data_IF_139045086492
#
_entry.id   IF_139045086492
#
_cell.length_a   1.000
_cell.length_b   1.000
_cell.length_c   1.000
_cell.angle_alpha   90.00
_cell.angle_beta   90.00
_cell.angle_gamma   90.00
#
_symmetry.space_group_name_H-M   'P 1'
#
loop_
_entity.id
_entity.type
_entity.pdbx_description
1 polymer ?
#
# COMPACT_ATOMS: atom_id res chain seq x y z
N UNK A 1 -12.48 7.24 16.27
CA UNK A 1 -12.69 7.48 14.96
C UNK A 1 -13.06 6.66 14.07
N UNK A 2 -14.14 6.44 13.30
CA UNK A 2 -15.26 5.64 12.76
C UNK A 2 -14.07 5.32 11.56
N UNK A 3 -14.06 3.68 11.80
CA UNK A 3 -13.00 3.37 10.72
C UNK A 3 -13.60 2.99 9.16
N UNK A 4 -13.11 3.38 8.04
CA UNK A 4 -13.93 3.32 6.37
C UNK A 4 -14.24 2.03 6.70
N UNK A 5 -15.71 2.14 5.86
CA UNK A 5 -15.86 0.94 6.03
C UNK A 5 -15.51 -0.26 5.03
N UNK A 6 -15.34 -1.77 4.88
CA UNK A 6 -14.73 -2.72 4.25
C UNK A 6 -15.52 -2.44 2.76
N UNK A 7 -14.16 -2.55 1.78
CA UNK A 7 -14.68 -2.10 0.44
C UNK A 7 -14.17 -3.32 -0.43
N UNK A 8 -12.80 -4.14 0.21
CA UNK A 8 -13.09 -5.09 -0.79
C UNK A 8 -13.28 -6.28 0.19
N UNK A 9 -13.47 -7.26 -0.18
CA UNK A 9 -13.30 -9.00 1.10
C UNK A 9 -11.65 -9.20 1.53
N UNK A 10 -11.92 -9.29 3.01
CA UNK A 10 -10.42 -9.36 3.39
C UNK A 10 -10.52 -10.54 4.53
N UNK A 11 -8.99 -10.48 5.11
CA UNK A 11 -8.96 -11.73 5.64
C UNK A 11 -8.35 -11.19 6.80
N UNK A 12 -8.72 -11.68 8.26
CA UNK A 12 -8.16 -11.50 9.37
C UNK A 12 -6.84 -11.97 9.58
N UNK A 13 -5.46 -11.44 10.03
CA UNK A 13 -4.34 -11.13 10.17
C UNK A 13 -4.34 -11.14 11.65
N UNK A 14 -2.81 -12.15 12.57
CA UNK A 14 -2.64 -11.56 13.60
C UNK A 14 -0.87 -10.71 13.58
N UNK A 15 -1.26 -9.86 13.76
CA UNK A 15 0.30 -9.19 14.25
C UNK A 15 1.31 -10.02 15.21
N UNK A 16 2.65 -9.54 14.86
CA UNK A 16 3.33 -9.99 16.20
C UNK A 16 2.95 -9.54 17.23
N UNK A 17 2.12 -8.72 17.81
CA UNK A 17 1.72 -8.20 18.98
C UNK A 17 0.41 -8.33 19.22
N UNK A 18 -0.27 -9.38 18.98
CA UNK A 18 -1.15 -10.84 18.87
C UNK A 18 -2.32 -9.68 18.31
N UNK A 19 -2.37 -8.93 17.92
CA UNK A 19 -3.65 -8.06 17.45
C UNK A 19 -4.07 -8.55 15.99
N UNK A 20 -5.39 -8.58 16.08
CA UNK A 20 -6.03 -9.03 14.83
C UNK A 20 -6.38 -7.94 14.13
N UNK A 21 -6.09 -7.86 12.79
CA UNK A 21 -6.43 -7.15 12.12
C UNK A 21 -7.12 -7.32 10.67
N UNK A 22 -8.18 -6.56 9.99
CA UNK A 22 -8.89 -7.09 8.60
C UNK A 22 -7.49 -6.55 7.55
N UNK A 23 -7.24 -7.33 6.63
CA UNK A 23 -6.42 -7.16 5.49
C UNK A 23 -6.98 -7.38 3.86
N UNK A 24 -7.26 -6.37 3.05
CA UNK A 24 -7.76 -6.87 1.96
C UNK A 24 -6.95 -7.96 1.44
N UNK A 25 -7.88 -9.09 1.28
CA UNK A 25 -7.50 -10.17 0.74
C UNK A 25 -6.42 -10.22 -0.37
N UNK A 26 -6.65 -9.87 -1.37
CA UNK A 26 -5.42 -9.59 -2.41
C UNK A 26 -3.56 -9.11 -1.63
N UNK A 27 -3.76 -8.43 -0.25
CA UNK A 27 -2.54 -7.63 -0.02
C UNK A 27 -2.31 -9.23 0.94
N UNK A 28 -3.14 -10.41 1.47
CA UNK A 28 -2.75 -11.02 2.69
C UNK A 28 -1.34 -11.42 2.54
N UNK A 29 -0.95 -11.94 1.10
CA UNK A 29 0.81 -12.49 0.80
C UNK A 29 1.54 -11.68 1.06
N UNK A 30 1.38 -10.61 0.43
CA UNK A 30 2.54 -9.06 1.10
C UNK A 30 2.80 -8.63 2.53
N UNK A 31 1.34 -8.35 3.12
CA UNK A 31 1.85 -8.60 4.23
C UNK A 31 2.17 -9.22 5.45
N UNK A 32 1.70 -10.84 5.25
CA UNK A 32 2.54 -11.39 5.53
C UNK A 32 3.81 -11.83 5.35
N UNK A 33 4.27 -11.56 4.32
CA UNK A 33 6.15 -11.53 3.71
C UNK A 33 6.77 -10.48 4.44
N UNK A 34 6.25 -9.13 4.27
CA UNK A 34 6.78 -8.15 4.81
C UNK A 34 7.13 -8.39 6.54
N UNK A 35 6.26 -8.81 7.41
CA UNK A 35 6.39 -8.99 8.48
C UNK A 35 7.09 -10.66 8.79
N UNK A 36 6.76 -11.32 8.06
CA UNK A 36 8.19 -12.48 8.39
C UNK A 36 9.92 -11.81 7.94
N UNK A 37 9.83 -11.54 6.78
CA UNK A 37 11.09 -9.93 6.72
C UNK A 37 11.54 -9.24 7.84
N UNK A 38 10.73 -9.18 8.88
CA UNK A 38 10.76 -8.19 10.04
C UNK A 38 10.57 -6.57 9.25
N UNK A 39 9.33 -6.68 8.47
CA UNK A 39 9.36 -4.57 8.08
C UNK A 39 7.65 -4.65 8.90
N UNK A 40 7.66 -3.34 9.42
CA UNK A 40 6.49 -2.76 9.71
C UNK A 40 5.36 -2.46 8.73
N UNK A 41 4.50 -2.63 8.83
CA UNK A 41 3.32 -1.85 8.24
C UNK A 41 2.36 -1.48 9.09
N UNK A 42 1.75 -0.14 8.67
CA UNK A 42 0.59 0.32 9.24
C UNK A 42 -0.64 -0.04 8.66
N UNK A 43 -0.67 0.45 7.07
CA UNK A 43 -2.11 0.17 6.34
C UNK A 43 -1.49 -0.02 5.13
N UNK A 44 -2.77 -1.14 4.17
CA UNK A 44 -2.35 -1.49 2.75
C UNK A 44 -3.65 -1.08 2.19
N UNK A 45 -3.85 -1.32 0.76
CA UNK A 45 -5.07 -1.29 0.21
C UNK A 45 -4.62 -2.04 -1.15
N UNK A 46 -5.77 -2.72 -1.40
CA UNK A 46 -5.58 -3.34 -2.62
C UNK A 46 -5.84 -2.71 -3.81
N UNK A 47 -6.64 -1.79 -4.11
CA UNK A 47 -6.84 -0.79 -4.97
C UNK A 47 -7.14 0.61 -4.14
N UNK A 48 -6.46 1.94 -4.70
CA UNK A 48 -6.91 2.95 -3.76
C UNK A 48 -8.17 4.11 -4.55
N UNK A 49 -8.13 3.58 -5.91
CA UNK A 49 -9.33 4.48 -5.97
C UNK A 49 -10.38 3.39 -6.14
N UNK A 50 -11.12 2.32 -6.23
CA UNK A 50 -11.80 1.43 -6.15
C UNK A 50 -12.44 1.76 -4.53
N UNK A 51 -11.08 1.48 -3.39
CA UNK A 51 -11.75 1.85 -2.21
C UNK A 51 -11.91 3.58 -1.93
N UNK A 52 -11.20 4.52 -2.00
CA UNK A 52 -11.87 5.66 -2.35
C UNK A 52 -13.38 5.83 -2.86
N UNK A 53 -13.39 5.64 -3.91
CA UNK A 53 -15.03 5.95 -4.53
C UNK A 53 -15.68 4.72 -4.27
N UNK A 54 -15.88 3.52 -3.09
CA UNK A 54 -16.36 2.91 -2.19
C UNK A 54 -17.01 3.65 -1.50
N UNK A 55 -15.79 4.37 -0.33
CA UNK A 55 -15.87 5.10 0.85
C UNK A 55 -16.75 6.27 0.77
N UNK A 56 -16.65 7.10 -0.32
CA UNK A 56 -17.32 8.06 -0.59
C UNK A 56 -18.62 7.83 -0.83
N UNK A 57 -19.29 7.04 -1.64
CA UNK A 57 -20.44 6.51 -1.74
C UNK A 57 -21.07 6.02 -0.61
N UNK A 58 -20.46 5.42 0.68
CA UNK A 58 -21.26 5.41 1.79
C UNK A 58 -21.14 6.54 2.66
N UNK A 59 -20.56 7.26 2.45
CA UNK A 59 -20.72 8.23 3.51
C UNK A 59 -21.38 9.67 2.81
N UNK A 60 -22.32 10.52 4.16
CA UNK A 60 -23.05 11.38 3.31
C UNK A 60 -22.49 12.74 3.43
N UNK A 61 -21.08 12.55 3.89
CA UNK A 61 -20.47 14.22 4.15
C UNK A 61 -19.31 13.60 2.85
N UNK A 62 -19.07 14.45 1.87
CA UNK A 62 -17.69 14.43 1.29
C UNK A 62 -16.62 14.39 1.95
N UNK A 63 -15.83 13.15 1.43
CA UNK A 63 -14.49 13.28 1.99
C UNK A 63 -13.74 14.39 1.42
N UNK A 64 -12.79 15.22 2.64
CA UNK A 64 -12.24 16.14 2.44
C UNK A 64 -10.92 16.33 1.19
N UNK A 65 -11.02 15.02 0.68
CA UNK A 65 -9.88 14.28 -0.35
C UNK A 65 -10.74 13.47 -1.17
N UNK A 66 -10.23 12.92 -2.29
CA UNK A 66 -10.62 11.60 -3.32
C UNK A 66 -11.88 12.10 -3.80
N UNK A 67 -11.98 13.67 -4.45
CA UNK A 67 -12.93 13.68 -5.78
C UNK A 67 -12.35 12.99 -7.23
N UNK A 68 -13.16 12.88 -7.64
CA UNK A 68 -13.24 12.14 -9.25
C UNK A 68 -11.70 12.10 -9.75
N UNK A 69 -11.21 13.39 -9.85
CA UNK A 69 -9.71 13.12 -10.61
C UNK A 69 -8.57 12.37 -9.64
N UNK A 70 -8.84 12.20 -8.50
CA UNK A 70 -7.87 11.45 -7.70
C UNK A 70 -8.54 10.05 -7.38
N UNK A 71 -9.61 9.58 -7.36
CA UNK A 71 -9.82 7.91 -8.03
C UNK A 71 -9.57 7.76 -8.83
N UNK A 72 -9.97 8.46 -10.01
CA UNK A 72 -9.52 7.80 -11.70
C UNK A 72 -8.01 7.76 -11.58
N UNK A 73 -7.26 8.83 -11.04
CA UNK A 73 -5.84 8.48 -11.20
C UNK A 73 -4.95 7.03 -10.18
N UNK A 74 -5.82 7.03 -9.02
CA UNK A 74 -5.59 5.89 -8.29
C UNK A 74 -6.06 4.48 -9.07
N UNK A 75 -7.26 4.43 -9.45
CA UNK A 75 -7.87 3.33 -10.03
C UNK A 75 -6.60 2.22 -10.51
N UNK A 76 -6.62 1.44 -9.89
CA UNK A 76 -5.54 0.07 -10.44
C UNK A 76 -4.16 0.18 -10.14
N UNK A 77 -4.56 1.47 -8.52
CA UNK A 77 -3.37 1.75 -7.56
C UNK A 77 -3.45 0.57 -6.69
N UNK A 78 -2.31 0.03 -6.16
CA UNK A 78 -2.41 -0.32 -4.60
C UNK A 78 -1.41 0.48 -3.93
N UNK A 79 -1.64 0.30 -2.56
CA UNK A 79 -0.74 1.14 -1.25
C UNK A 79 -0.80 0.28 -0.11
N UNK A 80 1.15 0.63 0.03
CA UNK A 80 1.24 0.20 0.88
C UNK A 80 1.93 1.87 2.48
N UNK A 81 1.63 1.27 3.10
CA UNK A 81 1.93 2.44 4.44
C UNK A 81 2.60 1.74 5.15
N UNK A 82 4.29 2.27 5.24
CA UNK A 82 5.06 1.85 6.09
C UNK A 82 5.85 3.03 6.93
N UNK A 83 6.53 2.52 7.92
CA UNK A 83 7.49 3.71 8.12
C UNK A 83 8.42 3.97 7.21
N UNK A 84 8.92 4.98 6.90
CA UNK A 84 9.40 5.75 5.73
C UNK A 84 11.11 4.72 5.90
N UNK A 85 11.45 4.41 7.35
CA UNK A 85 13.02 3.63 7.14
C UNK A 85 12.40 2.05 6.22
N UNK A 86 11.22 1.33 6.77
CA UNK A 86 11.16 0.26 6.32
C UNK A 86 10.76 0.53 4.81
N UNK A 87 9.68 2.02 4.33
CA UNK A 87 9.60 1.93 2.78
C UNK A 87 11.19 2.18 2.05
N UNK A 88 12.11 2.57 2.69
CA UNK A 88 13.42 2.69 1.74
C UNK A 88 14.40 1.72 1.79
N UNK A 89 14.10 0.68 2.67
CA UNK A 89 14.57 -0.86 3.02
C UNK A 89 14.28 -1.36 2.06
N UNK A 90 12.30 -1.69 2.05
CA UNK A 90 11.96 -2.08 1.34
C UNK A 90 11.97 -2.07 -0.60
N UNK A 91 12.24 -0.46 -0.53
CA UNK A 91 13.10 -0.14 -2.43
C UNK A 91 14.10 -0.76 -2.40
N UNK A 92 15.28 -0.37 -1.50
CA UNK A 92 16.82 -1.22 -1.28
C UNK A 92 16.61 -2.35 -1.97
N UNK A 93 16.35 -3.40 -1.39
CA UNK A 93 15.99 -4.58 -1.33
C UNK A 93 15.42 -5.03 -3.24
N UNK A 94 14.24 -4.77 -3.15
CA UNK A 94 13.17 -4.19 -4.76
C UNK A 94 14.53 -4.03 -5.84
N UNK A 95 15.11 -3.46 -5.29
CA UNK A 95 15.97 -2.81 -6.40
C UNK A 95 17.27 -3.75 -7.45
N UNK A 96 17.36 -4.19 -5.96
CA UNK A 96 17.71 -6.13 -6.03
C UNK A 96 17.91 -7.17 -7.29
N UNK A 97 16.34 -7.08 -6.94
CA UNK A 97 15.77 -8.34 -7.46
C UNK A 97 14.79 -8.10 -8.71
N UNK A 98 14.87 -8.88 -9.51
CA UNK A 98 14.34 -8.71 -10.73
C UNK A 98 12.90 -9.29 -9.98
N UNK A 99 11.79 -9.39 -10.96
CA UNK A 99 11.49 -8.21 -11.66
C UNK A 99 11.55 -6.86 -12.01
N UNK A 100 11.70 -6.59 -10.11
CA UNK A 100 11.31 -5.08 -9.81
C UNK A 100 12.56 -4.33 -9.45
N UNK A 101 13.41 -4.55 -10.05
CA UNK A 101 14.92 -3.53 -10.17
C UNK A 101 14.74 -2.71 -10.94
N UNK A 102 14.09 -2.75 -11.94
CA UNK A 102 13.73 -1.63 -13.26
C UNK A 102 12.24 -0.92 -12.52
N UNK A 103 11.98 -1.79 -12.19
CA UNK A 103 10.16 -0.85 -11.69
C UNK A 103 10.16 0.23 -10.73
N UNK A 104 11.28 -0.19 -9.39
CA UNK A 104 11.18 1.01 -8.11
C UNK A 104 12.51 2.02 -8.73
N UNK A 105 13.40 1.67 -9.39
CA UNK A 105 14.52 2.61 -10.08
C UNK A 105 14.06 3.47 -11.39
N UNK A 106 13.15 3.71 -11.79
CA UNK A 106 12.74 3.82 -13.00
C UNK A 106 11.35 4.81 -12.29
N UNK A 107 10.92 6.42 -12.62
CA UNK A 107 10.21 7.22 -12.28
C UNK A 107 8.77 7.34 -13.34
N UNK A 108 7.97 7.63 -13.23
CA UNK A 108 7.00 7.68 -14.10
C UNK A 108 6.91 6.86 -15.88
N UNK A 109 7.53 5.55 -15.03
CA UNK A 109 7.45 4.48 -16.45
C UNK A 109 5.76 4.04 -15.97
N UNK A 110 5.05 2.86 -17.19
CA UNK A 110 4.23 1.68 -16.78
C UNK A 110 5.12 0.80 -16.30
N UNK A 111 4.18 0.79 -15.07
CA UNK A 111 5.28 -0.44 -13.90
C UNK A 111 5.67 0.44 -12.90
N UNK A 112 6.12 1.26 -13.04
CA UNK A 112 7.23 2.38 -11.70
C UNK A 112 6.03 2.39 -10.52
N UNK A 113 6.86 2.45 -9.29
CA UNK A 113 6.65 2.61 -7.81
C UNK A 113 6.55 4.37 -7.81
N UNK A 114 5.95 4.75 -6.75
CA UNK A 114 5.96 6.07 -6.39
C UNK A 114 5.62 5.87 -4.77
N UNK A 115 6.77 6.91 -4.17
CA UNK A 115 6.49 6.97 -2.86
C UNK A 115 6.41 8.55 -2.68
N UNK A 116 5.10 8.89 -1.32
CA UNK A 116 4.66 9.71 -1.34
C UNK A 116 4.95 9.99 0.41
N UNK A 117 6.20 10.94 0.93
CA UNK A 117 5.87 11.27 2.44
C UNK A 117 5.23 12.62 2.19
N UNK A 118 4.01 12.57 3.07
CA UNK A 118 3.88 13.84 3.41
C UNK A 118 4.51 14.71 4.05
N UNK A 119 4.57 16.21 3.81
CA UNK A 119 5.40 17.17 4.15
C UNK A 119 4.37 17.82 5.80
N UNK A 120 4.94 17.85 6.89
CA UNK A 120 4.97 18.36 7.48
C UNK A 120 4.99 19.82 8.63
N UNK A 121 4.90 20.64 9.04
CA UNK A 121 5.65 21.54 9.76
C UNK A 121 7.05 21.29 10.27
N UNK A 122 6.55 20.21 10.94
CA UNK A 122 8.24 19.33 12.30
C UNK A 122 8.92 18.75 10.80
N UNK A 123 8.56 18.96 9.39
CA UNK A 123 9.02 18.10 8.28
C UNK A 123 8.81 16.99 7.75
N UNK A 124 9.28 15.67 7.25
CA UNK A 124 8.87 14.87 6.60
C UNK A 124 7.95 14.10 7.65
N UNK A 125 6.66 13.68 7.13
CA UNK A 125 5.80 12.66 7.88
C UNK A 125 6.55 11.23 8.06
N UNK A 126 6.52 10.26 9.83
CA UNK A 126 7.14 9.34 10.00
C UNK A 126 6.76 7.87 8.64
N UNK A 127 5.67 8.42 8.28
CA UNK A 127 5.16 7.12 7.21
C UNK A 127 5.43 7.42 5.95
N UNK A 128 5.57 6.89 4.53
CA UNK A 128 5.61 6.83 3.75
C UNK A 128 4.35 5.88 2.96
N UNK A 129 3.99 6.41 2.06
CA UNK A 129 2.62 5.47 1.17
C UNK A 129 3.62 5.46 -0.18
N UNK A 130 3.38 4.09 -0.46
CA UNK A 130 4.35 3.62 -1.13
C UNK A 130 3.02 2.89 -2.47
N UNK A 131 2.81 3.59 -3.56
CA UNK A 131 2.01 3.30 -4.45
C UNK A 131 2.44 2.49 -5.68
N UNK A 132 2.09 1.02 -6.10
CA UNK A 132 2.24 0.23 -7.49
C UNK A 132 1.19 -0.06 -7.96
N UNK A 133 1.33 -0.40 -9.08
CA UNK A 133 0.20 -1.18 -9.53
C UNK A 133 -0.79 -2.33 -9.10
N UNK A 134 -2.08 -1.95 -9.01
CA UNK A 134 -2.51 -3.65 -8.56
C UNK A 134 -2.01 -4.99 -9.69
N UNK A 135 -2.08 -5.02 -10.65
CA UNK A 135 -1.64 -5.75 -11.15
C UNK A 135 -0.29 -6.90 -10.98
N UNK A 136 0.43 -5.87 -10.20
CA UNK A 136 1.65 -6.57 -9.65
C UNK A 136 1.87 -7.37 -8.11
N UNK A 137 0.89 -7.17 -8.01
CA UNK A 137 0.61 -8.35 -6.64
C UNK A 137 0.68 -9.31 -6.16
N UNK A 138 0.57 -10.20 -7.13
CA UNK A 138 0.94 -11.70 -7.33
C UNK A 138 2.23 -11.55 -7.47
N UNK A 139 3.02 -11.09 -8.47
CA UNK A 139 4.41 -11.32 -8.39
C UNK A 139 5.49 -10.58 -7.44
N UNK A 140 4.70 -9.66 -6.60
CA UNK A 140 5.10 -9.11 -5.43
C UNK A 140 5.09 -10.36 -4.35
N UNK A 141 3.64 -10.32 -4.40
CA UNK A 141 4.10 -11.46 -3.24
C UNK A 141 4.59 -12.93 -3.50
N UNK A 142 5.17 -13.02 -4.78
CA UNK A 142 5.72 -14.81 -5.31
C UNK A 142 7.34 -13.88 -4.92
N UNK A 143 8.06 -12.47 -5.23
CA UNK A 143 9.09 -12.58 -5.07
C UNK A 143 9.28 -12.29 -3.48
N UNK A 144 8.58 -11.91 -2.56
CA UNK A 144 8.70 -11.41 -1.20
C UNK A 144 8.30 -12.44 -0.45
N UNK A 145 7.59 -13.69 -1.25
CA UNK A 145 7.78 -15.34 -0.43
C UNK A 145 9.22 -16.25 -0.32
N UNK A 146 10.10 -15.49 -1.37
CA UNK A 146 11.38 -16.52 -1.76
C UNK A 146 12.43 -15.41 -0.99
N UNK A 147 12.42 -14.23 -0.39
CA UNK A 147 13.37 -13.59 0.27
C UNK A 147 13.71 -14.68 1.84
#
# INVERSE_FOLDING_TARGET
MRTDPAIHPHQVLTTSTGQQVPIDREMTPIIRSLWRLGFTTSACCQNVGEATAGVRAQRPTPLGYGGDPFIDYHRGWALLKLPTPDAHRLVDMLAKLPPFSDRVRTTWQPGSWRMNVPLKPQGLAPYALLHFPTRQIPELADVLHTQ
#
